data_IF_200954461253
#
_entry.id   IF_200954461253
#
_cell.length_a   1.000
_cell.length_b   1.000
_cell.length_c   1.000
_cell.angle_alpha   90.00
_cell.angle_beta   90.00
_cell.angle_gamma   90.00
#
_symmetry.space_group_name_H-M   'P 1'
#
loop_
_entity.id
_entity.type
_entity.pdbx_description
1 polymer ?
#
# COMPACT_ATOMS: atom_id res chain seq x y z
N UNK A 1 -51.60 -6.12 29.90
CA UNK A 1 -50.40 -5.74 28.74
C UNK A 1 -48.92 -5.79 28.84
N UNK A 2 -48.33 -6.69 28.29
CA UNK A 2 -46.94 -6.97 28.34
C UNK A 2 -46.53 -6.05 27.08
N UNK A 3 -45.38 -5.28 27.14
CA UNK A 3 -45.04 -4.47 26.27
C UNK A 3 -43.38 -5.08 26.20
N UNK A 4 -44.11 -5.77 24.09
CA UNK A 4 -43.01 -6.87 23.80
C UNK A 4 -41.45 -5.57 23.18
N UNK A 5 -40.56 -5.78 23.85
CA UNK A 5 -39.53 -5.55 23.39
C UNK A 5 -38.75 -5.72 22.34
N UNK A 6 -39.36 -5.59 21.55
CA UNK A 6 -38.28 -6.31 19.77
C UNK A 6 -36.82 -6.63 19.91
N UNK A 7 -35.91 -7.33 20.08
CA UNK A 7 -34.39 -7.49 19.93
C UNK A 7 -34.34 -7.22 18.24
N UNK A 8 -33.47 -5.71 18.00
CA UNK A 8 -33.35 -5.65 16.55
C UNK A 8 -32.09 -6.46 16.53
N UNK A 9 -32.20 -7.92 16.08
CA UNK A 9 -31.09 -8.80 15.71
C UNK A 9 -30.44 -8.07 14.46
N UNK A 10 -28.91 -7.41 14.63
CA UNK A 10 -28.74 -6.61 13.25
C UNK A 10 -28.21 -7.89 12.78
N UNK A 11 -28.60 -7.95 11.07
CA UNK A 11 -27.96 -9.22 10.53
C UNK A 11 -26.85 -8.31 10.43
N UNK A 12 -25.45 -8.98 11.27
CA UNK A 12 -23.84 -8.97 10.70
C UNK A 12 -24.07 -9.71 9.49
N UNK A 13 -23.64 -9.26 8.29
CA UNK A 13 -23.36 -9.18 7.04
C UNK A 13 -21.57 -10.04 7.61
N UNK A 14 -21.33 -10.99 8.20
CA UNK A 14 -20.09 -11.64 8.68
C UNK A 14 -19.51 -12.74 8.01
N UNK A 15 -19.99 -13.01 6.86
CA UNK A 15 -19.65 -14.26 5.81
C UNK A 15 -18.23 -13.76 4.90
N UNK A 16 -17.80 -12.60 4.59
CA UNK A 16 -16.84 -12.23 3.52
C UNK A 16 -15.83 -12.42 4.42
N UNK A 17 -14.97 -13.05 4.17
CA UNK A 17 -13.25 -13.16 4.93
C UNK A 17 -12.54 -12.11 4.88
N UNK A 18 -12.90 -11.47 2.98
CA UNK A 18 -12.03 -10.72 2.46
C UNK A 18 -12.83 -9.31 2.56
N UNK A 19 -13.44 -8.73 3.74
CA UNK A 19 -14.07 -7.77 3.51
C UNK A 19 -12.70 -6.40 3.70
N UNK A 20 -13.48 -4.75 3.22
CA UNK A 20 -12.81 -3.51 3.95
C UNK A 20 -13.47 -3.18 4.46
N UNK A 21 -12.61 -3.29 5.86
CA UNK A 21 -12.93 -2.27 7.49
C UNK A 21 -12.48 -1.11 7.01
N UNK A 22 -12.91 0.31 7.84
CA UNK A 22 -12.41 1.48 8.53
C UNK A 22 -11.28 0.92 9.56
N UNK A 23 -9.98 1.64 9.54
CA UNK A 23 -9.33 1.40 10.60
C UNK A 23 -9.84 2.65 11.04
N UNK A 24 -9.64 2.03 12.52
CA UNK A 24 -9.66 2.58 13.91
C UNK A 24 -8.72 4.11 14.05
N UNK A 25 -8.91 5.02 14.90
CA UNK A 25 -8.12 6.02 15.13
C UNK A 25 -6.56 5.70 15.67
N UNK A 26 -6.78 4.70 16.59
CA UNK A 26 -5.79 4.38 17.36
C UNK A 26 -4.83 3.57 15.97
N UNK A 27 -5.23 2.67 15.22
CA UNK A 27 -4.38 2.05 14.21
C UNK A 27 -3.98 3.09 13.14
N UNK A 28 -4.89 3.91 12.66
CA UNK A 28 -4.45 5.01 11.49
C UNK A 28 -3.35 5.88 12.19
N UNK A 29 -3.54 6.34 13.70
CA UNK A 29 -2.22 7.17 14.27
C UNK A 29 -0.87 6.05 14.40
N UNK A 30 -1.34 5.00 15.04
CA UNK A 30 -0.08 3.89 15.02
C UNK A 30 1.15 4.04 13.72
N UNK A 31 -0.20 3.36 12.63
CA UNK A 31 0.88 3.31 11.48
C UNK A 31 1.17 4.55 10.72
N UNK A 32 1.34 5.63 11.04
CA UNK A 32 2.01 7.10 10.46
C UNK A 32 2.37 7.48 11.34
N UNK A 33 2.23 7.59 12.66
CA UNK A 33 3.49 7.68 13.60
C UNK A 33 4.77 6.85 13.71
N UNK A 34 4.59 5.46 13.21
CA UNK A 34 5.75 4.36 12.89
C UNK A 34 6.04 4.71 11.30
N UNK A 35 5.59 5.40 10.74
CA UNK A 35 5.99 5.24 9.01
C UNK A 35 7.03 6.55 9.12
N UNK A 36 7.95 6.20 8.39
CA UNK A 36 8.95 7.20 8.29
C UNK A 36 9.10 7.09 6.42
N UNK A 37 9.20 8.85 6.48
CA UNK A 37 8.51 8.75 4.37
C UNK A 37 9.58 8.26 3.44
N UNK A 38 9.54 7.76 2.98
CA UNK A 38 10.72 7.15 1.83
C UNK A 38 11.24 5.78 2.07
N UNK A 39 11.06 5.35 3.29
CA UNK A 39 11.36 4.13 4.29
C UNK A 39 10.33 3.23 4.53
N UNK A 40 11.22 1.68 4.87
CA UNK A 40 10.44 0.98 5.47
C UNK A 40 10.68 0.55 7.01
N UNK A 41 9.49 0.72 7.84
CA UNK A 41 9.50 0.68 8.86
C UNK A 41 9.17 -0.68 10.09
N UNK A 42 10.04 -1.61 10.63
CA UNK A 42 9.92 -3.03 11.17
C UNK A 42 9.47 -2.65 12.21
N UNK A 43 8.08 -3.18 12.74
CA UNK A 43 7.52 -3.04 14.34
C UNK A 43 7.17 -4.81 14.79
N UNK A 44 7.91 -4.80 15.38
CA UNK A 44 8.10 -5.70 16.81
C UNK A 44 6.85 -5.57 17.75
N UNK A 45 5.43 -5.75 17.07
CA UNK A 45 4.50 -5.61 18.03
C UNK A 45 3.26 -7.09 17.28
N UNK A 46 2.45 -7.48 18.33
CA UNK A 46 1.50 -8.53 18.01
C UNK A 46 0.44 -7.96 17.61
N UNK A 47 -0.44 -8.70 16.84
CA UNK A 47 -1.99 -7.87 16.41
C UNK A 47 -2.94 -8.85 16.69
N UNK A 48 -3.90 -8.31 16.81
CA UNK A 48 -5.26 -9.22 16.62
C UNK A 48 -5.54 -10.59 15.37
N UNK A 49 -4.97 -11.40 15.26
CA UNK A 49 -4.68 -12.56 14.26
C UNK A 49 -5.70 -13.19 14.87
N UNK A 50 -6.89 -13.32 14.69
CA UNK A 50 -7.97 -13.88 14.83
C UNK A 50 -7.79 -15.77 14.63
N UNK A 51 -7.15 -16.47 15.77
CA UNK A 51 -6.62 -17.82 15.31
C UNK A 51 -7.86 -19.11 15.43
N UNK A 52 -8.76 -18.49 15.27
CA UNK A 52 -10.19 -19.31 14.75
C UNK A 52 -10.59 -19.34 13.16
N UNK A 53 -10.79 -18.43 12.51
CA UNK A 53 -10.45 -18.40 11.44
C UNK A 53 -10.03 -16.95 10.56
N UNK A 54 -9.01 -17.31 10.10
CA UNK A 54 -8.34 -15.71 9.58
C UNK A 54 -9.18 -15.08 9.05
N UNK A 55 -8.46 -14.06 9.94
CA UNK A 55 -9.59 -12.56 9.54
C UNK A 55 -9.30 -11.46 8.31
N UNK A 56 -9.23 -11.92 7.19
CA UNK A 56 -8.66 -11.47 6.22
C UNK A 56 -8.76 -10.21 6.10
N UNK A 57 -9.87 -9.61 7.13
CA UNK A 57 -10.18 -8.00 6.44
C UNK A 57 -9.22 -6.79 6.34
N UNK A 58 -9.22 -6.32 5.94
CA UNK A 58 -8.42 -5.06 5.17
C UNK A 58 -8.78 -3.88 5.99
N UNK A 59 -8.19 -3.07 6.59
CA UNK A 59 -8.67 -1.84 6.73
C UNK A 59 -7.83 -0.45 6.12
N UNK A 60 -8.61 0.61 5.82
CA UNK A 60 -8.36 1.75 5.44
C UNK A 60 -8.93 2.78 6.51
N UNK A 61 -7.97 4.03 6.37
CA UNK A 61 -8.25 5.14 6.91
C UNK A 61 -7.81 6.05 6.11
N UNK A 62 -8.50 7.36 6.23
CA UNK A 62 -8.40 8.56 5.38
C UNK A 62 -8.77 10.05 6.52
N UNK A 63 -7.57 10.85 6.83
CA UNK A 63 -7.81 12.43 7.15
C UNK A 63 -7.27 13.28 6.41
N UNK A 64 -8.50 13.57 6.37
CA UNK A 64 -8.13 14.77 5.26
C UNK A 64 -7.69 16.19 5.81
N UNK A 65 -7.39 16.39 7.22
CA UNK A 65 -6.91 17.85 7.26
C UNK A 65 -5.75 17.36 7.18
N UNK A 66 -5.44 16.24 7.21
CA UNK A 66 -3.60 15.87 7.37
C UNK A 66 -2.94 15.27 6.28
N UNK A 67 -4.13 15.14 4.92
CA UNK A 67 -3.95 14.78 3.70
C UNK A 67 -3.08 13.42 4.33
N UNK A 68 -3.91 12.33 4.79
CA UNK A 68 -2.74 10.90 5.28
C UNK A 68 -3.92 9.72 5.20
N UNK A 69 -3.42 8.64 4.13
CA UNK A 69 -4.25 7.68 4.09
C UNK A 69 -3.28 6.48 4.51
N UNK A 70 -3.80 6.06 5.39
CA UNK A 70 -3.55 4.44 5.59
C UNK A 70 -4.58 3.12 4.93
N UNK A 71 -3.45 2.19 4.87
CA UNK A 71 -3.82 1.07 4.15
C UNK A 71 -3.47 -0.26 5.01
N UNK A 72 -4.18 -0.57 5.97
CA UNK A 72 -3.31 -1.87 6.79
C UNK A 72 -4.29 -3.55 6.04
N UNK A 73 -3.06 -4.21 5.60
CA UNK A 73 -3.50 -5.39 5.41
C UNK A 73 -3.04 -6.96 5.97
N UNK A 74 -3.08 -7.47 5.98
CA UNK A 74 -2.60 -8.95 6.33
C UNK A 74 -2.33 -9.83 5.51
N UNK A 75 -0.62 -10.13 5.81
CA UNK A 75 0.39 -10.83 4.86
C UNK A 75 0.78 -12.00 5.22
N UNK A 76 0.42 -12.86 4.86
CA UNK A 76 1.09 -14.27 5.06
C UNK A 76 1.99 -14.83 3.95
N UNK A 77 1.80 -14.20 2.48
CA UNK A 77 2.36 -14.41 1.38
C UNK A 77 2.15 -13.65 0.50
N UNK A 78 2.84 -13.81 -0.59
CA UNK A 78 3.38 -12.78 -1.82
C UNK A 78 1.54 -12.45 -2.55
N UNK A 79 0.94 -13.67 -3.01
CA UNK A 79 -0.29 -13.29 -3.32
C UNK A 79 -1.25 -12.39 -2.82
N UNK A 80 -1.45 -12.79 -1.59
CA UNK A 80 -2.08 -12.28 -0.68
C UNK A 80 -2.08 -10.87 0.15
N UNK A 81 -0.50 -10.64 -0.03
CA UNK A 81 -0.27 -9.26 0.06
C UNK A 81 -0.24 -8.10 -1.11
N UNK A 82 -0.35 -8.55 -1.98
CA UNK A 82 -0.54 -7.49 -3.40
C UNK A 82 -2.07 -7.16 -3.76
N UNK A 83 -2.69 -8.22 -3.93
CA UNK A 83 -3.53 -8.55 -3.74
C UNK A 83 -4.44 -7.49 -2.65
N UNK A 84 -4.38 -7.98 -1.41
CA UNK A 84 -4.94 -7.26 -0.27
C UNK A 84 -4.80 -5.94 -0.24
N UNK A 85 -3.34 -5.43 -0.86
CA UNK A 85 -3.29 -3.87 -0.52
C UNK A 85 -3.76 -3.33 -1.90
N UNK A 86 -3.78 -3.91 -3.17
CA UNK A 86 -4.72 -3.70 -4.58
C UNK A 86 -6.22 -3.32 -3.68
N UNK A 87 -6.66 -4.31 -3.42
CA UNK A 87 -8.18 -4.15 -3.04
C UNK A 87 -8.58 -2.94 -2.22
N UNK A 88 -7.95 -3.13 -1.08
CA UNK A 88 -8.08 -1.82 -0.20
C UNK A 88 -7.68 -0.86 -0.86
N UNK A 89 -6.61 -0.21 -1.66
CA UNK A 89 -6.85 0.73 -2.29
C UNK A 89 -7.87 1.04 -3.21
N UNK A 90 -8.12 0.34 -3.78
CA UNK A 90 -9.07 0.33 -4.39
C UNK A 90 -10.67 0.81 -4.10
N UNK A 91 -10.54 0.37 -2.69
CA UNK A 91 -12.05 0.03 -2.03
C UNK A 91 -12.71 1.48 -2.04
N UNK A 92 -14.36 1.16 -2.10
CA UNK A 92 -15.19 2.19 -2.59
C UNK A 92 -15.06 3.23 -1.36
N UNK A 93 -14.68 2.68 -0.29
CA UNK A 93 -14.47 2.95 1.03
C UNK A 93 -13.22 4.46 1.42
N UNK A 94 -12.34 4.24 0.41
CA UNK A 94 -11.12 4.87 0.50
C UNK A 94 -11.14 5.86 -0.70
N UNK A 95 -11.22 5.18 -1.81
CA UNK A 95 -11.44 5.82 -3.29
C UNK A 95 -12.31 7.11 -3.08
N UNK A 96 -13.58 6.89 -2.14
CA UNK A 96 -14.45 7.73 -2.21
C UNK A 96 -14.21 9.22 -1.34
N UNK A 97 -13.58 8.44 -0.42
CA UNK A 97 -13.20 9.85 0.25
C UNK A 97 -11.45 10.63 0.25
N UNK A 98 -10.55 9.96 -0.69
CA UNK A 98 -9.25 10.70 -0.91
C UNK A 98 -9.39 11.10 -2.51
N UNK A 99 -10.11 10.59 -3.22
CA UNK A 99 -10.68 11.37 -4.78
C UNK A 99 -11.82 11.87 -4.70
N UNK A 100 -12.13 12.76 -3.92
CA UNK A 100 -13.15 13.98 -4.54
C UNK A 100 -12.94 14.87 -5.94
N UNK A 101 -13.89 14.95 -6.34
CA UNK A 101 -14.25 15.63 -7.54
C UNK A 101 -12.85 17.18 -7.50
N UNK A 102 -13.17 18.13 -6.57
CA UNK A 102 -12.13 19.46 -6.58
C UNK A 102 -11.00 18.66 -6.28
N UNK A 103 -10.07 17.16 -5.66
CA UNK A 103 -9.15 17.19 -5.73
C UNK A 103 -8.59 16.89 -7.09
N UNK A 104 -9.40 15.96 -8.09
CA UNK A 104 -8.95 15.24 -9.07
C UNK A 104 -9.15 16.32 -10.07
N UNK A 105 -9.87 17.37 -9.95
CA UNK A 105 -10.18 18.76 -10.97
C UNK A 105 -8.73 19.16 -10.70
N UNK A 106 -8.08 19.48 -9.50
CA UNK A 106 -7.15 20.71 -9.20
C UNK A 106 -5.68 20.06 -10.38
N UNK A 107 -5.50 19.04 -10.29
CA UNK A 107 -4.80 18.19 -11.19
C UNK A 107 -4.52 19.00 -12.53
N UNK A 108 -3.65 19.72 -13.14
CA UNK A 108 -3.31 20.19 -14.33
C UNK A 108 -2.48 18.92 -15.23
N UNK A 109 -3.36 19.14 -16.61
CA UNK A 109 -2.91 17.71 -17.44
C UNK A 109 -2.73 16.37 -16.77
N UNK A 110 -3.80 15.66 -16.08
CA UNK A 110 -3.98 14.42 -16.06
C UNK A 110 -3.35 13.39 -16.64
N UNK A 111 -3.68 13.82 -17.88
CA UNK A 111 -2.90 12.07 -18.84
C UNK A 111 -1.72 12.72 -19.10
N UNK A 112 -1.18 13.32 -18.97
CA UNK A 112 0.77 13.65 -18.65
C UNK A 112 1.23 13.21 -17.53
N UNK A 113 0.49 13.71 -16.20
CA UNK A 113 0.73 13.05 -15.03
C UNK A 113 0.61 11.39 -14.95
N UNK A 114 -0.72 11.34 -14.87
CA UNK A 114 -1.19 9.82 -15.02
C UNK A 114 -0.60 8.39 -16.01
N UNK A 115 -0.74 9.04 -17.31
CA UNK A 115 -0.36 8.39 -18.29
C UNK A 115 1.43 8.04 -18.70
N UNK A 116 1.74 9.39 -18.96
CA UNK A 116 3.22 9.36 -19.23
C UNK A 116 4.17 9.57 -18.06
N UNK A 117 4.05 10.33 -17.37
CA UNK A 117 5.23 10.47 -16.66
C UNK A 117 4.92 9.39 -15.20
N UNK A 118 3.73 8.78 -14.62
CA UNK A 118 3.45 7.98 -13.89
C UNK A 118 3.12 6.67 -14.38
N UNK A 119 2.91 6.17 -15.48
CA UNK A 119 2.63 4.90 -16.14
C UNK A 119 1.57 4.24 -16.14
N UNK A 120 0.56 5.13 -15.33
CA UNK A 120 -0.41 4.46 -14.69
C UNK A 120 -1.47 3.90 -15.58
N UNK A 121 -1.10 2.20 -15.82
CA UNK A 121 -2.27 1.83 -16.94
C UNK A 121 -4.05 1.47 -16.19
N UNK A 122 -4.63 1.20 -17.67
CA UNK A 122 -6.01 1.00 -17.34
C UNK A 122 -6.77 2.00 -17.16
N UNK A 123 -6.54 2.76 -17.47
CA UNK A 123 -7.11 4.09 -17.32
C UNK A 123 -7.72 4.39 -19.21
N UNK A 124 -9.19 4.70 -19.37
CA UNK A 124 -9.52 4.91 -20.59
C UNK A 124 -9.36 6.50 -20.76
N UNK A 125 -9.78 7.35 -21.78
CA UNK A 125 -9.64 8.38 -21.87
C UNK A 125 -10.38 9.35 -21.45
N UNK A 126 -11.37 8.89 -21.26
CA UNK A 126 -12.79 8.83 -20.69
C UNK A 126 -12.56 9.02 -19.28
N UNK A 127 -11.77 8.09 -18.33
CA UNK A 127 -11.24 8.01 -16.64
C UNK A 127 -10.32 9.01 -16.86
N UNK A 128 -9.68 9.92 -17.66
CA UNK A 128 -8.49 10.61 -17.60
C UNK A 128 -9.68 12.08 -17.96
N UNK A 129 -10.64 12.15 -18.38
CA UNK A 129 -11.27 13.60 -18.05
C UNK A 129 -12.66 13.37 -17.58
N UNK A 130 -12.86 12.75 -16.56
CA UNK A 130 -13.92 12.85 -15.79
C UNK A 130 -13.56 12.09 -14.61
N UNK A 131 -13.40 12.92 -13.70
CA UNK A 131 -13.29 12.68 -11.71
C UNK A 131 -14.44 10.92 -11.19
N UNK A 132 -15.61 11.30 -11.63
CA UNK A 132 -16.27 10.42 -11.79
C UNK A 132 -16.11 8.60 -12.34
N UNK A 133 -15.66 8.86 -13.44
CA UNK A 133 -15.18 7.26 -14.35
C UNK A 133 -13.97 7.10 -13.65
N UNK A 134 -12.92 8.25 -13.22
CA UNK A 134 -11.77 7.69 -12.71
C UNK A 134 -11.68 7.04 -11.22
N UNK A 135 -12.82 7.26 -10.79
CA UNK A 135 -12.80 6.93 -9.49
C UNK A 135 -13.53 5.56 -9.81
N UNK A 136 -14.39 5.40 -10.70
CA UNK A 136 -14.99 4.15 -10.86
C UNK A 136 -14.00 2.93 -11.43
N UNK A 137 -13.25 3.24 -12.55
CA UNK A 137 -12.32 2.85 -13.13
C UNK A 137 -10.90 1.90 -11.92
N UNK A 138 -10.64 2.60 -11.20
CA UNK A 138 -10.14 1.96 -9.86
C UNK A 138 -11.16 0.81 -8.82
N UNK A 139 -12.13 1.15 -8.74
CA UNK A 139 -12.78 0.32 -8.33
C UNK A 139 -12.90 -0.78 -8.82
N UNK A 140 -13.55 -0.66 -10.05
CA UNK A 140 -13.85 -1.69 -11.02
C UNK A 140 -12.65 -2.74 -10.89
N UNK A 141 -11.64 -2.40 -11.09
CA UNK A 141 -10.57 -2.98 -11.34
C UNK A 141 -9.81 -4.09 -10.32
N UNK A 142 -10.51 -3.09 -8.96
CA UNK A 142 -10.20 -3.81 -7.70
C UNK A 142 -11.09 -4.98 -7.91
N UNK A 143 -12.18 -4.53 -8.30
CA UNK A 143 -13.75 -5.68 -7.86
C UNK A 143 -13.19 -7.16 -9.33
N UNK A 144 -12.64 -6.47 -9.83
CA UNK A 144 -12.19 -7.15 -11.57
C UNK A 144 -10.81 -7.96 -10.50
N UNK A 145 -10.12 -8.03 -9.75
CA UNK A 145 -8.86 -8.88 -9.16
C UNK A 145 -9.72 -9.52 -8.01
N UNK A 146 -10.44 -9.07 -7.46
CA UNK A 146 -11.33 -10.03 -6.26
C UNK A 146 -11.87 -11.32 -7.18
N UNK A 147 -12.52 -10.82 -8.21
CA UNK A 147 -13.16 -12.04 -8.83
C UNK A 147 -12.37 -13.10 -9.83
N UNK A 148 -11.33 -12.34 -9.87
CA UNK A 148 -9.44 -13.05 -10.42
C UNK A 148 -9.20 -14.32 -9.42
N UNK A 149 -8.92 -13.46 -8.08
CA UNK A 149 -8.76 -14.52 -7.18
C UNK A 149 -9.75 -15.44 -6.85
N UNK A 150 -11.16 -15.33 -6.73
CA UNK A 150 -12.38 -15.99 -6.02
C UNK A 150 -12.00 -17.61 -7.72
N UNK A 151 -11.74 -16.97 -8.96
CA UNK A 151 -11.46 -17.71 -10.32
C UNK A 151 -10.54 -18.72 -9.90
N UNK A 152 -9.36 -17.96 -9.07
CA UNK A 152 -8.21 -18.93 -8.94
C UNK A 152 -8.70 -19.94 -7.81
N UNK A 153 -9.35 -19.60 -6.55
CA UNK A 153 -9.59 -20.16 -5.66
C UNK A 153 -10.34 -21.28 -5.91
N UNK A 154 -11.46 -21.24 -6.63
CA UNK A 154 -12.31 -22.74 -7.24
C UNK A 154 -11.34 -23.29 -8.61
N UNK A 155 -10.21 -22.68 -8.87
CA UNK A 155 -9.84 -23.60 -9.90
C UNK A 155 -9.79 -23.78 -11.19
N UNK A 156 -10.60 -22.19 -11.17
CA UNK A 156 -11.19 -21.83 -13.04
C UNK A 156 -10.21 -20.90 -13.93
N UNK A 157 -9.00 -22.66 -13.94
CA UNK A 157 -7.76 -21.74 -14.80
C UNK A 157 -7.05 -23.55 -15.56
N UNK A 158 -6.69 -22.65 -17.09
CA UNK A 158 -6.14 -23.98 -17.46
C UNK A 158 -4.82 -23.88 -17.65
N UNK A 159 -3.82 -22.53 -16.97
CA UNK A 159 -2.40 -22.68 -16.39
C UNK A 159 -2.26 -21.98 -15.06
N UNK A 160 -2.15 -22.45 -14.28
CA UNK A 160 -2.55 -21.59 -12.95
C UNK A 160 -1.36 -20.72 -12.02
N UNK A 161 0.19 -21.24 -12.80
CA UNK A 161 1.67 -20.39 -12.83
C UNK A 161 0.94 -19.02 -13.52
N UNK A 162 0.60 -19.36 -14.63
CA UNK A 162 0.32 -18.29 -15.88
C UNK A 162 -0.84 -17.12 -15.10
N UNK A 163 -1.68 -17.83 -15.06
CA UNK A 163 -3.28 -17.30 -14.43
C UNK A 163 -3.08 -16.47 -13.01
N UNK A 164 -1.88 -16.98 -11.87
CA UNK A 164 -1.74 -16.20 -10.92
C UNK A 164 -0.46 -14.88 -11.03
N UNK A 165 0.37 -15.34 -11.93
CA UNK A 165 1.07 -14.38 -12.29
C UNK A 165 0.44 -13.14 -13.41
N UNK A 166 -0.66 -13.20 -13.79
CA UNK A 166 -1.45 -12.47 -14.53
C UNK A 166 -2.28 -11.53 -13.39
N UNK A 167 -2.77 -11.99 -12.39
CA UNK A 167 -3.34 -11.58 -10.93
C UNK A 167 -2.45 -10.98 -10.36
N UNK A 168 -0.90 -11.26 -10.17
CA UNK A 168 0.00 -10.36 -9.65
C UNK A 168 0.16 -9.44 -10.20
N UNK A 169 0.29 -9.53 -11.87
CA UNK A 169 0.95 -8.15 -12.38
C UNK A 169 -0.25 -7.26 -12.48
N UNK A 170 -1.11 -7.40 -12.30
CA UNK A 170 -2.42 -6.85 -12.65
C UNK A 170 -2.78 -5.91 -11.01
N UNK A 171 -2.61 -6.78 -10.02
CA UNK A 171 -2.71 -6.34 -8.44
C UNK A 171 -1.59 -5.21 -8.13
N UNK A 172 0.12 -5.47 -8.67
CA UNK A 172 0.65 -4.29 -8.66
C UNK A 172 0.42 -3.45 -9.64
N UNK A 173 -0.05 -3.39 -10.75
CA UNK A 173 -0.44 -2.21 -11.48
C UNK A 173 -1.56 -1.33 -10.79
N UNK A 174 -2.75 -1.77 -10.20
CA UNK A 174 -3.69 -1.11 -9.60
C UNK A 174 -2.95 -0.56 -8.23
N UNK A 175 -1.99 -0.99 -7.18
CA UNK A 175 -1.44 -0.89 -6.04
C UNK A 175 -0.48 0.67 -6.22
N UNK A 176 0.51 0.50 -7.32
CA UNK A 176 0.81 1.24 -8.04
C UNK A 176 0.42 2.45 -8.44
N UNK A 177 -0.48 2.44 -9.04
CA UNK A 177 -1.42 3.58 -10.16
C UNK A 177 -1.86 4.70 -8.69
N UNK A 178 -2.56 3.79 -7.53
CA UNK A 178 -3.19 4.46 -6.71
C UNK A 178 -2.40 5.15 -6.01
N UNK A 179 -1.38 4.41 -5.27
CA UNK A 179 -0.03 4.91 -4.94
C UNK A 179 0.13 6.46 -5.37
N UNK A 180 0.68 6.48 -6.98
CA UNK A 180 1.25 7.02 -7.52
C UNK A 180 0.57 8.59 -7.66
N UNK A 181 -1.11 8.33 -7.48
CA UNK A 181 -2.02 9.20 -7.84
C UNK A 181 -2.12 9.91 -5.93
N UNK A 182 -2.19 9.28 -5.04
CA UNK A 182 -2.20 10.10 -4.03
C UNK A 182 -0.77 10.79 -4.02
N UNK A 183 -0.02 10.51 -4.45
CA UNK A 183 1.89 11.19 -4.47
C UNK A 183 1.61 12.28 -5.37
N UNK A 184 0.62 12.24 -6.59
CA UNK A 184 0.29 13.57 -7.60
C UNK A 184 -0.77 14.85 -6.61
N UNK A 185 -1.29 14.00 -5.74
CA UNK A 185 -2.46 14.84 -5.08
C UNK A 185 -2.06 15.58 -3.83
N UNK A 186 -0.40 15.05 -3.60
CA UNK A 186 0.17 15.55 -2.03
C UNK A 186 -0.54 14.49 -0.80
N UNK A 187 -1.26 13.36 -1.10
CA UNK A 187 -1.52 12.82 -0.12
C UNK A 187 -0.05 11.32 0.37
N UNK A 188 -0.06 11.91 1.81
CA UNK A 188 0.55 10.66 2.35
C UNK A 188 0.02 9.23 2.33
N UNK A 189 0.39 8.22 1.75
CA UNK A 189 0.56 7.05 2.17
C UNK A 189 1.18 6.44 2.80
N UNK A 190 0.01 5.37 4.01
CA UNK A 190 1.04 4.49 4.82
C UNK A 190 0.52 3.15 4.37
N UNK A 191 1.48 2.28 4.52
CA UNK A 191 0.71 0.91 3.92
C UNK A 191 1.57 -0.11 5.32
N UNK A 192 0.20 -0.42 6.23
CA UNK A 192 0.70 -1.36 7.24
C UNK A 192 0.60 -3.07 6.65
N UNK A 193 1.79 -3.70 6.83
CA UNK A 193 1.82 -5.16 6.48
C UNK A 193 2.09 -5.57 7.88
N UNK A 194 0.84 -6.79 7.95
CA UNK A 194 0.80 -7.29 8.94
C UNK A 194 1.36 -8.61 8.87
N UNK A 195 2.05 -8.98 9.56
CA UNK A 195 3.20 -10.38 9.02
C UNK A 195 2.40 -11.73 10.51
N UNK A 196 1.86 -12.50 9.92
CA UNK A 196 1.45 -13.78 10.95
C UNK A 196 2.59 -14.26 11.57
N UNK A 197 2.94 -14.56 12.87
CA UNK A 197 3.78 -14.93 13.62
C UNK A 197 3.72 -16.61 12.98
N UNK A 198 4.80 -17.15 13.16
CA UNK A 198 5.46 -18.74 12.23
C UNK A 198 5.48 -19.17 11.21
N UNK A 199 5.58 -18.38 10.29
CA UNK A 199 5.84 -18.50 8.97
C UNK A 199 7.25 -19.06 9.00
N UNK A 200 7.56 -19.76 7.58
CA UNK A 200 8.38 -20.89 7.54
C UNK A 200 9.80 -19.52 6.73
N UNK A 201 10.87 -19.83 6.57
CA UNK A 201 12.01 -19.74 5.84
C UNK A 201 11.40 -18.76 4.81
N UNK A 202 10.80 -19.85 3.66
CA UNK A 202 10.50 -19.47 2.55
C UNK A 202 9.44 -18.44 2.24
N UNK A 203 8.12 -18.84 3.07
CA UNK A 203 7.61 -17.95 2.90
C UNK A 203 7.89 -16.59 3.37
N UNK A 204 9.08 -16.48 4.21
CA UNK A 204 9.57 -14.98 4.41
C UNK A 204 10.74 -14.36 3.30
N UNK A 205 10.97 -15.32 2.84
CA UNK A 205 12.04 -15.20 1.73
C UNK A 205 11.12 -14.34 0.23
N UNK A 206 10.13 -15.30 -0.05
CA UNK A 206 9.10 -14.87 -0.99
C UNK A 206 8.16 -13.56 -0.69
N UNK A 207 8.22 -13.04 0.65
CA UNK A 207 7.45 -12.30 0.98
C UNK A 207 8.53 -10.58 0.81
N UNK A 208 9.37 -10.93 1.71
CA UNK A 208 10.68 -10.10 1.18
C UNK A 208 11.02 -9.40 0.10
N UNK A 209 10.88 -10.79 -0.81
CA UNK A 209 11.34 -10.60 -2.64
C UNK A 209 10.33 -9.60 -3.02
N UNK A 210 8.86 -10.23 -2.67
CA UNK A 210 7.53 -9.60 -3.21
C UNK A 210 7.42 -7.89 -2.28
N UNK A 211 7.60 -7.65 -1.19
CA UNK A 211 7.87 -6.25 -0.67
C UNK A 211 8.90 -5.55 -1.38
N UNK A 212 10.21 -5.96 -1.70
CA UNK A 212 11.00 -5.63 -2.75
C UNK A 212 10.28 -5.15 -3.29
N UNK A 213 10.02 -5.74 -4.68
CA UNK A 213 9.46 -5.41 -5.59
C UNK A 213 8.24 -4.63 -5.95
N UNK A 214 7.49 -3.99 -4.86
CA UNK A 214 6.32 -3.87 -4.50
C UNK A 214 7.04 -1.93 -4.28
N UNK A 215 7.79 -2.16 -3.62
CA UNK A 215 8.73 -0.97 -3.04
C UNK A 215 9.22 -0.15 -4.14
N UNK A 216 9.76 -0.93 -5.28
CA UNK A 216 10.21 -0.33 -6.69
C UNK A 216 9.00 -0.06 -7.80
N UNK A 217 8.49 -0.42 -7.46
CA UNK A 217 7.21 -0.40 -7.94
C UNK A 217 6.27 1.21 -8.08
N UNK A 218 6.17 1.02 -6.26
CA UNK A 218 5.29 2.45 -5.86
C UNK A 218 6.68 3.38 -5.38
N UNK A 219 7.96 3.56 -6.15
CA UNK A 219 8.77 4.82 -6.34
C UNK A 219 8.72 5.58 -7.83
N UNK A 220 9.45 7.01 -6.89
CA UNK A 220 9.81 7.77 -8.41
C UNK A 220 11.06 8.42 -7.98
N UNK A 221 11.44 8.49 -9.37
CA UNK A 221 12.45 9.91 -9.60
C UNK A 221 11.88 10.63 -10.33
N UNK A 222 11.70 11.80 -9.66
CA UNK A 222 10.94 13.23 -9.71
C UNK A 222 9.25 13.08 -10.15
N UNK A 223 9.17 13.48 -11.31
CA UNK A 223 7.53 12.95 -11.46
C UNK A 223 7.06 11.14 -11.94
N UNK A 224 8.64 10.65 -12.04
CA UNK A 224 8.70 9.05 -13.26
C UNK A 224 8.55 8.06 -12.26
N UNK A 225 7.84 7.20 -12.78
CA UNK A 225 7.91 6.01 -12.42
C UNK A 225 8.77 5.28 -12.22
N UNK A 226 9.59 4.81 -11.08
CA UNK A 226 11.02 3.97 -10.73
C UNK A 226 10.84 2.51 -11.97
N UNK A 227 10.07 2.08 -11.15
CA UNK A 227 9.93 0.65 -11.72
C UNK A 227 10.08 0.64 -13.68
N UNK A 228 9.01 1.92 -14.10
CA UNK A 228 9.07 1.44 -15.62
C UNK A 228 10.17 1.83 -16.09
N UNK A 229 11.51 2.33 -15.49
CA UNK A 229 12.74 3.00 -16.15
C UNK A 229 13.36 1.86 -16.12
N UNK A 230 13.61 1.41 -14.61
CA UNK A 230 14.70 0.68 -14.37
C UNK A 230 14.79 -1.14 -14.80
N UNK A 231 13.29 -1.16 -14.68
CA UNK A 231 13.38 -2.89 -14.86
C UNK A 231 12.44 -3.43 -15.60
N UNK A 232 11.20 -2.00 -16.25
CA UNK A 232 10.51 -2.58 -17.12
C UNK A 232 10.91 -3.70 -18.33
N UNK A 233 11.18 -4.91 -18.63
CA UNK A 233 11.46 -5.64 -19.91
C UNK A 233 11.26 -5.42 -21.13
N UNK A 234 9.77 -4.95 -21.20
CA UNK A 234 8.95 -4.94 -22.44
C UNK A 234 9.40 -3.52 -23.37
N UNK A 235 10.14 -3.45 -24.56
CA UNK A 235 10.63 -2.22 -25.09
C UNK A 235 9.91 -1.77 -25.42
N UNK A 236 8.60 -2.22 -25.97
CA UNK A 236 7.17 -1.09 -26.47
C UNK A 236 6.82 -0.50 -25.40
N UNK A 237 6.79 -0.79 -24.15
CA UNK A 237 6.41 -0.20 -22.94
C UNK A 237 7.29 0.86 -22.23
N UNK A 238 8.81 0.59 -22.67
CA UNK A 238 9.76 1.27 -22.56
C UNK A 238 9.61 2.79 -23.23
N UNK A 239 9.25 2.06 -24.43
CA UNK A 239 9.60 3.97 -25.34
C UNK A 239 7.84 4.49 -25.32
N UNK A 240 7.23 3.92 -24.72
CA UNK A 240 6.12 4.82 -24.91
C UNK A 240 6.38 6.15 -23.48
N UNK A 241 6.90 5.61 -22.71
CA UNK A 241 7.10 6.17 -21.40
C UNK A 241 8.19 7.41 -21.99
N UNK A 242 7.61 8.68 -21.12
CA UNK A 242 8.73 9.95 -20.80
C UNK A 242 10.15 9.39 -20.09
N UNK A 243 11.17 9.62 -20.55
CA UNK A 243 12.35 9.31 -19.69
C UNK A 243 12.67 10.60 -18.81
N UNK A 244 13.47 10.02 -17.64
CA UNK A 244 13.88 11.32 -16.63
C UNK A 244 15.35 12.10 -17.96
N UNK A 245 15.34 12.98 -17.07
CA UNK A 245 17.07 13.90 -17.09
C UNK A 245 17.70 13.53 -15.74
N UNK A 246 18.57 12.52 -15.86
CA UNK A 246 19.07 12.68 -14.13
C UNK A 246 19.85 13.38 -14.14
N UNK A 247 19.46 13.88 -12.63
CA UNK A 247 20.49 14.79 -11.94
C UNK A 247 21.91 14.24 -11.58
N UNK A 248 22.69 14.14 -12.03
CA UNK A 248 24.10 13.72 -11.43
C UNK A 248 24.72 13.84 -10.22
N UNK A 249 23.73 15.13 -8.98
CA UNK A 249 24.29 15.39 -8.16
C UNK A 249 23.04 14.69 -7.07
N UNK A 250 22.25 14.21 -7.80
CA UNK A 250 20.84 13.69 -7.07
C UNK A 250 19.92 12.42 -7.42
N UNK A 251 20.91 11.80 -8.23
CA UNK A 251 20.61 10.06 -8.72
C UNK A 251 19.61 8.76 -8.11
N UNK A 252 19.23 9.30 -7.08
CA UNK A 252 18.18 8.71 -6.13
C UNK A 252 16.57 9.15 -6.44
N UNK A 253 15.97 7.93 -6.73
CA UNK A 253 14.79 7.66 -6.37
C UNK A 253 14.45 7.35 -4.64
N UNK A 254 12.79 7.79 -4.34
CA UNK A 254 12.15 7.65 -3.63
C UNK A 254 11.06 6.83 -3.52
N UNK A 255 10.81 6.31 -2.57
CA UNK A 255 9.85 5.18 -1.90
C UNK A 255 8.48 6.43 -1.97
N UNK A 256 7.22 6.36 -2.46
CA UNK A 256 6.01 7.37 -2.29
C UNK A 256 5.30 6.78 -0.80
N UNK A 257 5.39 7.88 0.24
CA UNK A 257 4.94 7.25 1.51
C UNK A 257 5.75 6.51 2.19
N UNK A 258 5.16 5.72 3.19
CA UNK A 258 6.23 5.08 4.40
C UNK A 258 5.47 3.57 3.99
N UNK A 259 6.14 2.48 4.23
CA UNK A 259 6.10 0.98 4.92
C UNK A 259 5.79 1.09 6.28
N UNK A 260 5.19 0.46 6.59
CA UNK A 260 5.20 -0.21 7.69
C UNK A 260 5.23 -1.80 7.97
N UNK A 261 5.96 -2.53 8.24
CA UNK A 261 5.91 -4.01 9.09
C UNK A 261 6.03 -4.24 10.04
N UNK A 262 4.87 -5.26 10.21
CA UNK A 262 4.78 -5.31 11.81
C UNK A 262 4.36 -6.90 11.87
N UNK A 263 4.62 -7.32 13.06
CA UNK A 263 4.79 -8.87 13.65
C UNK A 263 5.80 -8.89 14.53
N UNK A 264 5.37 -10.20 15.59
CA UNK A 264 5.86 -10.56 16.91
C UNK A 264 7.28 -11.60 16.61
N UNK A 265 7.28 -11.81 15.42
CA UNK A 265 8.50 -12.52 14.85
C UNK A 265 9.57 -11.59 13.75
N UNK A 266 9.24 -10.49 13.50
CA UNK A 266 9.68 -9.78 12.53
C UNK A 266 11.15 -9.67 12.22
N UNK A 267 11.95 -9.90 13.65
CA UNK A 267 13.62 -9.95 13.51
C UNK A 267 13.72 -10.83 12.35
N UNK A 268 13.08 -11.83 12.23
CA UNK A 268 13.13 -12.40 11.08
C UNK A 268 13.17 -12.47 9.57
N UNK A 269 12.36 -11.51 9.36
CA UNK A 269 12.42 -10.95 7.72
C UNK A 269 13.02 -10.07 7.55
N UNK A 270 13.68 -9.25 8.81
CA UNK A 270 14.88 -8.06 8.19
C UNK A 270 15.78 -8.67 7.46
N UNK A 271 16.56 -9.83 7.54
CA UNK A 271 17.96 -9.99 6.54
C UNK A 271 17.00 -10.56 5.19
N UNK A 272 15.91 -10.75 5.21
CA UNK A 272 15.11 -11.70 3.81
C UNK A 272 14.91 -9.65 2.81
N UNK A 273 13.96 -8.70 3.88
CA UNK A 273 13.97 -7.67 3.33
C UNK A 273 15.62 -6.85 3.05
N UNK A 274 16.79 -7.01 3.76
CA UNK A 274 17.77 -6.60 3.59
C UNK A 274 18.14 -6.99 2.28
N UNK A 275 18.60 -8.01 2.12
CA UNK A 275 18.66 -9.08 0.97
C UNK A 275 18.14 -8.57 -0.41
N UNK A 276 17.10 -8.33 -0.05
CA UNK A 276 15.88 -8.33 -1.41
C UNK A 276 15.88 -6.65 -1.75
N UNK A 277 16.32 -5.85 -0.96
CA UNK A 277 16.19 -4.21 -1.60
C UNK A 277 17.72 -3.99 -1.58
N UNK A 278 18.81 -4.77 -1.24
CA UNK A 278 20.02 -4.70 -2.18
C UNK A 278 20.60 -5.51 -3.30
N UNK A 279 20.07 -6.72 -3.54
CA UNK A 279 19.76 -7.31 -5.05
C UNK A 279 18.55 -7.35 -5.62
N UNK A 280 18.41 -6.21 -6.07
CA UNK A 280 17.44 -5.94 -6.61
C UNK A 280 16.97 -6.91 -7.98
N UNK A 281 16.10 -7.00 -8.66
CA UNK A 281 15.87 -7.24 -9.96
C UNK A 281 16.90 -7.31 -11.45
N UNK A 282 17.22 -7.81 -11.99
CA UNK A 282 18.29 -6.93 -13.11
C UNK A 282 17.64 -5.98 -13.90
N UNK A 283 18.62 -4.65 -13.91
CA UNK A 283 18.00 -3.61 -14.84
C UNK A 283 17.88 -3.73 -16.46
N UNK A 284 17.08 -2.82 -16.57
CA UNK A 284 17.05 -3.35 -18.26
C UNK A 284 18.39 -2.46 -19.10
N UNK A 285 18.20 -3.16 -20.13
CA UNK A 285 19.37 -2.93 -21.00
C UNK A 285 20.00 -1.43 -20.77
N UNK A 286 19.31 -0.20 -21.41
CA UNK A 286 19.56 1.13 -21.47
C UNK A 286 18.65 1.96 -20.36
N UNK A 287 18.77 1.15 -19.43
CA UNK A 287 18.24 1.69 -17.66
C UNK A 287 18.78 3.05 -17.45
N UNK A 288 18.61 3.72 -17.56
CA UNK A 288 18.79 5.58 -16.55
C UNK A 288 19.94 5.32 -15.81
N UNK A 289 20.75 6.17 -15.56
CA UNK A 289 21.58 6.17 -14.30
C UNK A 289 21.31 7.09 -13.00
N UNK A 290 20.23 6.76 -12.66
CA UNK A 290 19.19 6.52 -11.21
C UNK A 290 19.20 5.06 -10.55
N UNK A 291 18.95 5.33 -8.87
CA UNK A 291 19.09 4.29 -8.06
C UNK A 291 17.48 4.59 -7.62
N UNK A 292 16.99 3.39 -6.89
CA UNK A 292 16.00 3.71 -5.54
C UNK A 292 16.39 3.07 -4.50
N UNK A 293 16.81 4.19 -3.20
CA UNK A 293 17.12 3.36 -2.10
C UNK A 293 16.34 3.67 -1.24
N UNK A 294 15.70 2.63 -0.57
CA UNK A 294 14.48 2.24 0.63
C UNK A 294 15.25 1.82 1.69
N UNK A 295 15.56 2.53 2.63
CA UNK A 295 16.56 1.97 3.99
C UNK A 295 15.27 1.15 5.19
N UNK A 296 15.58 0.16 5.62
CA UNK A 296 14.90 -0.27 6.65
C UNK A 296 15.31 0.47 8.05
N UNK A 297 14.17 0.68 8.90
CA UNK A 297 14.29 1.51 10.24
C UNK A 297 13.81 0.57 10.93
N UNK A 298 13.75 0.29 12.84
CA UNK A 298 12.96 -0.12 13.67
C UNK A 298 12.24 0.89 14.24
N UNK A 299 11.14 1.25 14.58
CA UNK A 299 10.48 1.63 16.01
C UNK A 299 11.91 2.22 16.77
N UNK A 300 11.73 3.33 16.94
CA UNK A 300 12.07 4.68 17.92
C UNK A 300 11.75 5.44 18.79
N UNK A 301 12.27 6.27 19.78
CA UNK A 301 11.72 7.03 20.46
C UNK A 301 11.06 8.11 19.73
N UNK A 302 11.59 8.49 18.68
CA UNK A 302 10.34 9.35 17.39
C UNK A 302 9.30 9.09 16.81
N UNK A 303 9.26 7.62 16.78
CA UNK A 303 8.15 7.17 16.56
C UNK A 303 6.66 7.30 17.63
N UNK A 304 7.54 6.67 19.05
CA UNK A 304 6.45 7.04 19.94
C UNK A 304 6.08 7.93 19.87
N UNK A 305 6.75 9.47 20.11
CA UNK A 305 6.68 10.63 20.12
C UNK A 305 5.35 11.17 19.52
N UNK A 306 5.71 10.63 17.75
CA UNK A 306 4.95 10.97 16.59
C UNK A 306 3.56 10.87 17.25
N UNK A 307 3.13 9.39 17.06
CA UNK A 307 2.43 8.59 17.70
C UNK A 307 1.41 9.21 18.94
N UNK A 308 1.80 8.96 20.21
CA UNK A 308 1.90 9.97 20.93
C UNK A 308 0.86 11.78 21.22
N UNK A 309 1.61 12.00 20.44
CA UNK A 309 1.76 13.38 20.01
C UNK A 309 0.23 13.54 19.31
N UNK A 310 0.05 12.11 18.31
CA UNK A 310 -1.16 12.51 17.18
C UNK A 310 -2.62 12.16 18.06
N UNK A 311 -2.50 11.22 18.47
CA UNK A 311 -3.70 10.80 19.61
C UNK A 311 -4.21 11.97 20.88
N UNK A 312 -2.89 12.59 21.22
CA UNK A 312 -3.18 13.14 22.80
C UNK A 312 -3.66 14.85 22.38
N UNK A 313 -2.99 15.29 20.91
CA UNK A 313 -3.75 16.26 20.20
C UNK A 313 -5.53 16.23 19.68
N UNK A 314 -6.04 15.35 19.84
CA UNK A 314 -7.48 15.08 19.83
C UNK A 314 -8.31 15.33 21.00
N UNK A 315 -7.51 15.49 22.11
CA UNK A 315 -8.01 15.97 23.35
C UNK A 315 -7.14 17.07 23.71
N UNK A 316 -6.65 17.86 22.81
CA UNK A 316 -5.85 19.08 23.02
C UNK A 316 -4.91 18.88 24.45
N UNK A 317 -3.99 17.81 24.53
CA UNK A 317 -3.05 17.58 25.50
C UNK A 317 -2.02 17.28 24.43
N UNK A 318 -0.46 17.50 25.06
CA UNK A 318 0.51 17.01 25.01
C UNK A 318 1.43 15.89 25.74
N UNK A 319 2.33 15.21 25.09
CA UNK A 319 3.03 13.79 26.18
C UNK A 319 3.98 14.97 26.57
N UNK A 320 4.65 14.74 27.44
CA UNK A 320 5.91 14.89 28.28
C UNK A 320 7.02 14.12 27.90
N UNK A 321 8.32 14.56 27.56
CA UNK A 321 9.24 14.01 27.59
C UNK A 321 9.78 12.66 28.15
N UNK A 322 9.63 12.61 29.48
CA UNK A 322 9.43 12.54 30.12
C UNK A 322 8.40 10.77 29.70
N UNK A 323 7.65 11.28 29.93
CA UNK A 323 6.43 10.22 29.20
C UNK A 323 6.51 9.32 28.08
N UNK A 324 6.90 9.81 26.92
CA UNK A 324 7.42 9.38 25.50
C UNK A 324 8.57 8.51 26.37
N UNK A 325 9.61 8.47 27.11
CA UNK A 325 10.87 7.61 27.20
C UNK A 325 10.57 6.77 27.93
N UNK A 326 9.19 6.77 28.79
CA UNK A 326 8.62 5.69 29.69
C UNK A 326 7.64 4.25 28.62
N UNK A 327 6.96 5.03 27.94
CA UNK A 327 6.66 4.47 26.50
C UNK A 327 7.11 3.74 26.08
N UNK A 328 8.53 4.48 25.37
CA UNK A 328 9.41 3.78 24.65
C UNK A 328 10.35 2.49 25.59
N UNK A 329 10.73 2.32 26.40
CA UNK A 329 11.84 2.08 27.47
C UNK A 329 11.50 0.93 27.70
#
# INVERSE_FOLDING_TARGET
>A
MPLVHGRIRSYSDNSNPNRTAYLDHSGHVGAVGCGEAGDITLVDAPFDDQTDAPDHTRYVGFDGDREEAVVAVRTSGPLQYVVSLATALASPRLINRALTDSRLESLEDLPAILRDARCIGGLSDEALEDPEALREAFIEWGTDLEDLTAKLSAGEYEDRDRFRGSIMRSAHGLAGSIVHLFDALGIDVVRELRVPSGLDTNSLNELATTISIATAIQSKYGAFACYRQLFESREEKRQSALSPTVDANDPLGTLIGSVVVRGEDIYRLRPKLEQSLETPAALAEDAPEFAVLVSLSTVDRTAYASAATRILQFKNLRPTRETISLLHA
#
